data_IF_278697566511
#
_entry.id   IF_278697566511
#
_cell.length_a   1.000
_cell.length_b   1.000
_cell.length_c   1.000
_cell.angle_alpha   90.00
_cell.angle_beta   90.00
_cell.angle_gamma   90.00
#
_symmetry.space_group_name_H-M   'P 1'
#
loop_
_entity.id
_entity.type
_entity.pdbx_description
1 polymer ?
#
# COMPACT_ATOMS: atom_id res chain seq x y z
N UNK A 1 -18.91 -16.29 -22.07
CA UNK A 1 -17.93 -15.16 -21.68
C UNK A 1 -16.59 -15.65 -21.43
N UNK A 2 -15.52 -14.93 -22.00
CA UNK A 2 -14.00 -15.55 -22.59
C UNK A 2 -13.22 -15.23 -21.15
N UNK A 3 -12.44 -16.10 -20.40
CA UNK A 3 -11.98 -15.67 -19.22
C UNK A 3 -10.49 -14.95 -19.58
N UNK A 4 -10.26 -14.94 -20.88
CA UNK A 4 -9.07 -14.56 -21.56
C UNK A 4 -8.65 -12.92 -21.88
N UNK A 5 -9.77 -11.90 -21.37
CA UNK A 5 -9.61 -10.33 -21.71
C UNK A 5 -8.96 -9.77 -20.30
N UNK A 6 -8.28 -10.51 -19.24
CA UNK A 6 -7.45 -10.05 -18.03
C UNK A 6 -6.15 -9.28 -18.69
N UNK A 7 -6.39 -8.09 -19.11
CA UNK A 7 -4.85 -7.18 -18.88
C UNK A 7 -3.84 -7.78 -18.21
N UNK A 8 -2.53 -8.64 -18.21
CA UNK A 8 -2.18 -8.68 -17.06
C UNK A 8 -0.77 -7.59 -17.35
N UNK A 9 -0.94 -6.61 -16.70
CA UNK A 9 0.35 -5.31 -16.44
C UNK A 9 1.59 -5.32 -15.25
N UNK A 10 2.50 -5.17 -15.61
CA UNK A 10 2.97 -5.33 -14.49
C UNK A 10 3.36 -3.74 -14.34
N UNK A 11 2.37 -2.96 -13.10
CA UNK A 11 2.79 -1.42 -12.57
C UNK A 11 3.57 -1.26 -11.84
N UNK A 12 4.28 -2.29 -11.23
CA UNK A 12 5.27 -1.29 -10.05
C UNK A 12 6.53 -2.90 -9.56
N UNK A 13 7.42 -2.36 -9.86
CA UNK A 13 8.47 -3.88 -9.33
C UNK A 13 8.96 -3.80 -8.32
N UNK A 14 9.19 -2.53 -7.23
CA UNK A 14 9.09 -2.83 -6.20
C UNK A 14 9.09 -3.83 -5.08
N UNK A 15 9.95 -4.73 -4.64
CA UNK A 15 9.94 -5.56 -3.78
C UNK A 15 8.68 -5.45 -2.47
N UNK A 16 7.72 -5.89 -2.72
CA UNK A 16 6.29 -5.03 -2.21
C UNK A 16 5.46 -6.53 -1.51
N UNK A 17 5.19 -6.59 -0.45
CA UNK A 17 4.78 -7.65 0.18
C UNK A 17 3.05 -6.99 1.03
N UNK A 18 1.85 -7.56 0.73
CA UNK A 18 0.54 -7.35 1.44
C UNK A 18 0.28 -6.01 1.26
N UNK A 19 0.15 -6.04 -0.13
CA UNK A 19 -1.01 -4.75 -0.94
C UNK A 19 -2.81 -4.46 0.24
N UNK A 20 -3.35 -3.17 -0.07
CA UNK A 20 -4.71 -2.71 -0.34
C UNK A 20 -4.85 -1.76 -0.96
N UNK A 21 -5.43 -2.42 -1.42
CA UNK A 21 -6.55 -1.07 -2.46
C UNK A 21 -7.87 -0.22 -1.49
N UNK A 22 -7.89 1.02 -1.64
CA UNK A 22 -8.61 1.57 -1.38
C UNK A 22 -8.74 3.36 -2.08
N UNK A 23 -10.35 3.12 -2.60
CA UNK A 23 -10.31 4.17 -3.40
C UNK A 23 -9.63 3.91 -4.99
N UNK A 24 -9.10 5.29 -5.73
CA UNK A 24 -8.06 4.74 -6.35
C UNK A 24 -6.66 5.03 -6.18
N UNK A 25 -5.96 4.52 -4.82
CA UNK A 25 -4.92 4.15 -4.90
C UNK A 25 -4.50 2.71 -3.79
N UNK A 26 -3.61 1.77 -4.40
CA UNK A 26 -2.84 0.70 -3.74
C UNK A 26 -2.01 1.18 -2.69
N UNK A 27 -1.76 0.92 -1.99
CA UNK A 27 -1.22 0.75 -0.45
C UNK A 27 -0.77 -0.39 -0.50
N UNK A 28 1.02 -0.27 -0.27
CA UNK A 28 1.84 -1.48 -0.21
C UNK A 28 2.90 -1.45 0.85
N UNK A 29 3.64 -2.15 1.91
CA UNK A 29 4.52 -2.60 2.45
C UNK A 29 5.75 -3.00 1.82
N UNK A 30 6.86 -2.04 2.03
CA UNK A 30 8.09 -2.55 1.02
C UNK A 30 8.94 -3.66 1.93
N UNK A 31 9.34 -4.76 1.82
CA UNK A 31 10.87 -5.68 2.42
C UNK A 31 12.04 -5.91 1.87
N UNK A 32 12.60 -3.99 2.15
CA UNK A 32 14.10 -3.72 1.96
C UNK A 32 14.62 -3.25 3.34
N UNK A 33 15.72 -2.61 3.34
CA UNK A 33 16.06 -2.38 4.62
C UNK A 33 15.76 -0.56 5.07
N UNK A 34 14.39 -0.17 4.57
CA UNK A 34 14.19 1.18 4.73
C UNK A 34 12.69 1.24 4.35
N UNK A 35 12.29 -0.62 4.93
CA UNK A 35 10.70 -0.97 5.06
C UNK A 35 10.04 0.32 5.27
N UNK A 36 8.68 0.49 4.41
CA UNK A 36 8.07 1.72 4.23
C UNK A 36 6.67 1.25 3.82
N UNK A 37 5.60 1.77 4.18
CA UNK A 37 4.26 1.81 3.30
C UNK A 37 4.61 2.42 2.24
N UNK A 38 4.04 2.38 0.95
CA UNK A 38 4.00 3.32 -0.33
C UNK A 38 2.47 3.46 -0.49
N UNK A 39 1.76 4.55 -1.36
CA UNK A 39 0.71 4.84 -1.85
C UNK A 39 1.31 4.53 -3.47
N UNK A 40 0.10 4.04 -4.66
CA UNK A 40 0.48 4.77 -5.98
C UNK A 40 -1.09 4.60 -6.26
N UNK A 41 -1.10 5.07 -7.07
CA UNK A 41 -2.14 5.04 -8.79
C UNK A 41 -2.49 3.26 -9.02
N UNK A 42 -3.79 3.12 -9.52
CA UNK A 42 -3.52 2.06 -9.69
C UNK A 42 -3.11 1.64 -11.25
N UNK A 43 -2.52 2.68 -11.74
CA UNK A 43 -1.65 2.66 -12.72
C UNK A 43 -0.49 2.85 -12.87
N UNK A 44 0.39 2.66 -11.47
CA UNK A 44 1.39 2.79 -10.62
C UNK A 44 2.00 4.02 -11.03
N UNK A 45 1.28 5.35 -11.34
CA UNK A 45 1.58 6.50 -10.95
C UNK A 45 1.32 7.33 -9.61
N UNK A 46 2.20 8.59 -9.57
CA UNK A 46 2.00 9.46 -8.05
C UNK A 46 2.53 8.40 -7.00
N UNK A 47 3.51 7.27 -7.36
CA UNK A 47 4.36 6.92 -6.08
C UNK A 47 4.97 7.73 -5.17
N UNK A 48 4.45 7.47 -3.80
CA UNK A 48 4.50 8.43 -2.55
C UNK A 48 4.92 7.72 -1.50
N UNK A 49 5.99 7.65 -0.90
CA UNK A 49 6.17 6.95 0.45
C UNK A 49 4.80 7.45 1.75
N UNK A 50 4.63 6.99 2.65
CA UNK A 50 4.02 7.04 4.13
C UNK A 50 4.74 7.15 5.13
N UNK A 51 5.76 8.19 5.56
CA UNK A 51 7.06 7.86 6.37
C UNK A 51 6.73 7.34 7.97
N UNK A 52 5.40 7.77 8.38
CA UNK A 52 5.10 7.49 10.02
C UNK A 52 4.66 6.07 9.98
N UNK A 53 4.29 5.10 8.69
CA UNK A 53 3.35 3.72 8.77
C UNK A 53 4.93 2.70 8.72
N UNK A 54 5.55 2.47 9.27
CA UNK A 54 6.11 1.07 9.16
C UNK A 54 6.11 -0.34 9.49
N UNK A 55 5.08 -0.45 9.82
CA UNK A 55 4.30 -1.66 9.64
C UNK A 55 3.70 -2.57 8.46
N UNK A 56 4.10 -3.46 8.15
CA UNK A 56 3.60 -4.39 7.30
C UNK A 56 1.78 -4.33 7.54
N UNK A 57 1.37 -4.59 9.10
CA UNK A 57 0.14 -4.64 9.68
C UNK A 57 -0.75 -3.64 9.57
N UNK A 58 -1.53 -3.03 8.41
CA UNK A 58 -1.60 -1.85 8.59
C UNK A 58 -3.31 -2.23 7.49
N UNK A 59 -4.23 -1.21 7.81
CA UNK A 59 -5.20 -0.77 6.74
C UNK A 59 -5.84 0.01 7.24
N UNK A 60 -6.80 0.55 5.34
CA UNK A 60 -7.04 2.29 5.67
C UNK A 60 -8.60 2.39 5.30
N UNK A 61 -8.97 3.32 6.18
CA UNK A 61 -10.28 3.19 6.15
C UNK A 61 -10.57 4.84 6.61
N UNK A 62 -11.71 5.60 5.48
CA UNK A 62 -11.74 6.95 5.30
C UNK A 62 -10.22 7.45 4.76
N UNK A 63 -10.03 8.45 5.30
CA UNK A 63 -9.10 9.27 5.27
C UNK A 63 -8.05 8.74 6.16
N UNK A 64 -7.70 7.79 6.89
CA UNK A 64 -6.78 7.13 7.82
C UNK A 64 -6.54 5.45 7.20
N UNK A 65 -4.72 5.80 7.58
CA UNK A 65 -4.48 3.97 7.67
C UNK A 65 -4.38 4.36 9.08
N UNK A 66 -4.48 3.18 9.39
CA UNK A 66 -4.49 2.24 10.95
C UNK A 66 -3.55 1.16 11.20
N UNK A 67 -2.49 1.41 12.05
CA UNK A 67 -1.41 -0.02 12.19
C UNK A 67 -0.47 -0.30 13.33
N UNK A 68 -0.03 -1.36 13.36
CA UNK A 68 0.54 -1.57 14.74
C UNK A 68 1.71 -1.05 14.62
N UNK A 69 2.34 -0.37 15.70
CA UNK A 69 3.15 -0.15 16.45
C UNK A 69 3.54 -1.04 17.55
N UNK A 70 5.26 -0.55 18.62
CA UNK A 70 5.33 -1.42 19.55
C UNK A 70 4.64 -1.07 20.80
N UNK A 71 4.12 0.18 20.99
CA UNK A 71 3.10 0.74 21.90
C UNK A 71 1.40 0.53 22.05
N UNK A 72 1.23 0.25 20.63
CA UNK A 72 -0.38 -0.21 20.51
C UNK A 72 -0.76 0.05 19.42
N UNK A 73 -2.21 0.08 18.87
CA UNK A 73 -1.90 0.72 17.39
C UNK A 73 -2.64 2.33 17.30
N UNK A 74 -2.00 2.67 16.33
CA UNK A 74 -2.08 4.12 15.92
C UNK A 74 -2.45 4.32 14.49
N UNK A 75 -3.17 5.91 14.35
CA UNK A 75 -3.46 5.81 13.03
C UNK A 75 -3.11 7.73 12.60
N UNK A 76 -3.05 7.16 11.15
CA UNK A 76 -2.12 8.85 10.45
C UNK A 76 -3.25 9.09 9.80
N UNK A 77 -3.73 10.29 9.36
CA UNK A 77 -4.43 10.58 8.50
C UNK A 77 -3.68 11.06 7.29
N UNK A 78 -4.32 10.46 5.78
CA UNK A 78 -4.11 10.60 4.69
C UNK A 78 -3.89 11.71 3.99
#
# INVERSE_FOLDING_TARGET
FNVDSAENTLICSDPGSSYKVFGSFIYYYTEDPNSSVYRMRLDGSDKQQIPQVTSSEFTVAGDRIYYSSSDGIHSMRL
#
